data_IF_421409930622
#
_entry.id   IF_421409930622
#
_cell.length_a   1.000
_cell.length_b   1.000
_cell.length_c   1.000
_cell.angle_alpha   90.00
_cell.angle_beta   90.00
_cell.angle_gamma   90.00
#
_symmetry.space_group_name_H-M   'P 1'
#
loop_
_entity.id
_entity.type
_entity.pdbx_description
1 polymer ?
#
# COMPACT_ATOMS: atom_id res chain seq x y z
N UNK A 1 6.49 12.63 16.41
CA UNK A 1 5.47 11.76 16.98
C UNK A 1 5.74 11.43 18.37
N UNK A 2 6.70 10.68 18.70
CA UNK A 2 7.17 10.48 19.78
C UNK A 2 8.03 11.37 20.98
N UNK A 3 8.72 12.51 20.08
CA UNK A 3 9.11 13.24 20.62
C UNK A 3 8.41 13.94 22.27
N UNK A 4 8.85 14.20 23.54
CA UNK A 4 8.84 14.78 24.29
C UNK A 4 7.51 15.87 24.14
N UNK A 5 8.38 17.27 23.71
CA UNK A 5 8.29 18.60 23.41
C UNK A 5 7.06 18.52 22.06
N UNK A 6 7.71 18.10 20.97
CA UNK A 6 6.86 18.26 19.44
C UNK A 6 6.32 17.10 19.15
N UNK A 7 5.94 15.85 20.15
CA UNK A 7 5.21 14.45 19.91
C UNK A 7 4.00 14.94 19.75
N UNK A 8 2.98 13.98 19.20
CA UNK A 8 1.36 13.84 19.42
C UNK A 8 0.75 12.96 20.33
N UNK A 9 0.84 13.88 21.20
CA UNK A 9 0.87 12.95 22.72
C UNK A 9 -0.18 11.13 22.66
N UNK A 10 -1.23 11.40 22.24
CA UNK A 10 -2.00 10.32 21.67
C UNK A 10 -1.63 9.33 20.76
N UNK A 11 -0.60 9.60 20.02
CA UNK A 11 0.44 8.67 19.36
C UNK A 11 1.58 7.82 20.74
N UNK A 12 2.24 9.16 21.73
CA UNK A 12 2.54 8.46 22.38
C UNK A 12 2.11 7.38 23.55
N UNK A 13 0.98 7.89 23.96
CA UNK A 13 -0.16 7.09 25.03
C UNK A 13 -0.65 5.82 24.08
N UNK A 14 -0.83 5.57 22.93
CA UNK A 14 -1.62 4.61 22.40
C UNK A 14 -0.41 4.00 22.32
N UNK A 15 1.33 3.91 21.68
CA UNK A 15 1.97 3.31 21.51
C UNK A 15 3.58 3.08 22.06
N UNK A 16 4.31 2.72 22.35
CA UNK A 16 6.00 2.86 22.13
C UNK A 16 6.45 2.78 20.64
N UNK A 17 7.19 3.62 20.63
CA UNK A 17 7.76 3.95 19.30
C UNK A 17 8.59 2.87 19.25
N UNK A 18 9.21 2.04 20.03
CA UNK A 18 9.27 0.65 19.72
C UNK A 18 8.62 -0.38 19.78
N UNK A 19 7.66 -0.36 19.94
CA UNK A 19 6.45 -1.23 19.72
C UNK A 19 6.11 -1.06 18.10
N UNK A 20 5.88 0.42 17.86
CA UNK A 20 5.15 0.56 16.54
C UNK A 20 6.23 0.07 15.69
N UNK A 21 7.83 0.41 15.77
CA UNK A 21 8.88 -0.09 14.78
C UNK A 21 9.07 -1.65 15.00
N UNK A 22 9.00 -2.28 15.92
CA UNK A 22 8.94 -3.46 15.78
C UNK A 22 7.80 -4.50 14.78
N UNK A 23 6.07 -3.74 14.96
CA UNK A 23 5.10 -3.93 14.11
C UNK A 23 5.42 -3.82 12.78
N UNK A 24 5.84 -2.37 12.29
CA UNK A 24 5.83 -1.87 11.06
C UNK A 24 7.37 -3.24 10.47
N UNK A 25 8.16 -3.74 11.45
CA UNK A 25 9.40 -4.63 10.72
C UNK A 25 8.86 -5.83 10.25
N UNK A 26 8.07 -6.24 11.30
CA UNK A 26 7.18 -7.76 11.22
C UNK A 26 6.02 -7.50 10.74
N UNK A 27 5.33 -6.73 10.03
CA UNK A 27 4.02 -7.08 9.35
C UNK A 27 4.15 -7.42 7.88
N UNK A 28 3.34 -8.57 7.52
CA UNK A 28 3.17 -9.42 6.43
C UNK A 28 1.59 -9.59 6.44
N UNK A 29 0.97 -9.67 4.98
CA UNK A 29 0.28 -9.61 4.33
C UNK A 29 -0.33 -10.97 3.65
N UNK A 30 1.02 -11.66 3.72
CA UNK A 30 1.13 -13.01 3.13
C UNK A 30 1.68 -14.45 3.52
N UNK A 31 1.04 -15.23 3.55
CA UNK A 31 1.86 -16.71 3.72
C UNK A 31 3.05 -17.09 3.00
N UNK A 32 3.94 -16.94 3.71
CA UNK A 32 5.80 -17.09 3.72
C UNK A 32 6.18 -18.57 2.88
N UNK A 33 5.33 -19.19 3.57
CA UNK A 33 5.53 -20.98 2.84
C UNK A 33 5.16 -20.93 1.45
N UNK A 34 4.15 -20.33 1.14
CA UNK A 34 3.94 -20.35 -0.01
C UNK A 34 4.18 -19.45 -0.94
N UNK A 35 4.59 -18.33 -0.78
CA UNK A 35 5.43 -17.46 -1.65
C UNK A 35 6.04 -17.67 -2.79
N UNK A 36 7.28 -18.34 -2.58
CA UNK A 36 8.23 -18.84 -3.51
C UNK A 36 7.65 -19.16 -4.56
N UNK A 37 6.31 -19.75 -5.09
CA UNK A 37 5.65 -20.44 -5.91
C UNK A 37 4.89 -19.47 -6.49
N UNK A 38 3.98 -18.53 -5.76
CA UNK A 38 3.28 -17.56 -6.33
C UNK A 38 3.90 -16.22 -6.65
N UNK A 39 5.04 -16.21 -6.47
CA UNK A 39 5.74 -14.76 -7.12
C UNK A 39 6.48 -14.95 -8.54
N UNK A 40 6.51 -16.18 -9.08
CA UNK A 40 6.82 -16.79 -10.50
C UNK A 40 5.37 -16.25 -11.03
N UNK A 41 4.08 -16.63 -10.49
CA UNK A 41 2.97 -16.08 -11.57
C UNK A 41 2.77 -14.41 -11.27
N UNK A 42 2.90 -13.88 -10.12
CA UNK A 42 2.43 -12.92 -9.43
C UNK A 42 3.20 -12.16 -8.55
N UNK A 43 3.86 -11.21 -9.40
CA UNK A 43 5.46 -10.28 -8.56
C UNK A 43 4.28 -9.62 -7.39
N UNK A 44 2.84 -9.13 -7.95
CA UNK A 44 2.55 -8.65 -6.52
C UNK A 44 2.09 -9.68 -5.41
N UNK A 45 1.91 -10.70 -5.41
CA UNK A 45 1.46 -11.41 -3.87
C UNK A 45 1.67 -11.86 -2.56
N UNK A 46 2.53 -10.61 -1.87
CA UNK A 46 2.68 -10.31 -1.13
C UNK A 46 1.78 -9.74 -0.12
N UNK A 47 0.84 -9.09 -1.42
CA UNK A 47 -0.25 -8.39 -0.63
C UNK A 47 -1.70 -8.03 -1.56
N UNK A 48 -1.48 -9.79 -2.85
CA UNK A 48 -2.73 -9.55 -3.65
C UNK A 48 -3.55 -10.16 -2.47
N UNK A 49 -3.71 -10.85 -1.76
CA UNK A 49 -5.27 -11.38 -1.18
C UNK A 49 -5.73 -9.99 0.10
N UNK A 50 -5.13 -9.46 0.44
CA UNK A 50 -5.66 -8.28 0.96
C UNK A 50 -5.80 -7.23 0.14
N UNK A 51 -5.17 -6.77 -1.20
CA UNK A 51 -5.77 -5.89 -1.87
C UNK A 51 -7.33 -6.31 -2.76
N UNK A 52 -7.25 -7.70 -2.77
CA UNK A 52 -8.45 -8.35 -4.01
C UNK A 52 -9.88 -8.00 -2.93
N UNK A 53 -9.56 -8.06 -1.45
CA UNK A 53 -10.62 -8.18 -0.38
C UNK A 53 -11.05 -6.42 -0.51
N UNK A 54 -10.05 -5.43 -0.16
CA UNK A 54 -9.88 -4.44 -0.06
C UNK A 54 -11.11 -3.77 -1.50
N UNK A 55 -10.62 -4.42 -2.98
CA UNK A 55 -11.34 -4.34 -3.96
C UNK A 55 -12.43 -4.43 -3.96
N UNK A 56 -13.33 -5.94 -3.27
CA UNK A 56 -14.10 -5.66 -3.22
C UNK A 56 -15.22 -5.47 -2.54
N UNK A 57 -14.61 -5.12 -1.20
CA UNK A 57 -15.66 -4.46 -0.30
C UNK A 57 -15.61 -2.96 -0.94
N UNK A 58 -14.61 -1.95 -1.15
CA UNK A 58 -14.88 -0.91 -2.23
C UNK A 58 -16.24 -1.07 -3.14
N UNK A 59 -15.97 -1.69 -3.71
CA UNK A 59 -17.38 -2.08 -5.12
C UNK A 59 -18.68 -2.43 -4.35
N UNK A 60 -18.36 -3.19 -3.29
CA UNK A 60 -19.83 -3.68 -2.91
C UNK A 60 -20.87 -2.30 -1.82
N UNK A 61 -19.53 -1.69 -1.21
CA UNK A 61 -19.85 0.11 -0.46
C UNK A 61 -20.47 1.07 -1.39
N UNK A 62 -19.96 1.25 -2.53
CA UNK A 62 -20.75 2.05 -3.55
C UNK A 62 -21.11 1.49 -4.90
N UNK A 63 -22.23 2.11 -5.45
CA UNK A 63 -22.46 2.07 -6.89
C UNK A 63 -22.66 3.28 -7.43
N UNK A 64 -21.42 3.38 -8.41
CA UNK A 64 -21.24 4.70 -9.15
C UNK A 64 -22.16 5.22 -10.12
N UNK A 65 -22.71 5.88 -9.90
CA UNK A 65 -23.26 7.44 -11.04
C UNK A 65 -22.61 6.99 -12.55
N UNK A 66 -23.73 7.64 -13.24
CA UNK A 66 -23.01 7.78 -15.19
C UNK A 66 -21.79 8.15 -15.22
N UNK A 67 -21.04 8.77 -14.39
CA UNK A 67 -19.76 9.64 -14.58
C UNK A 67 -18.67 9.45 -14.11
N UNK A 68 -18.37 8.42 -14.94
CA UNK A 68 -17.02 7.84 -14.28
C UNK A 68 -15.46 8.16 -14.63
N UNK A 69 -14.55 8.24 -14.30
CA UNK A 69 -13.02 8.71 -15.17
C UNK A 69 -12.04 7.47 -14.47
N UNK A 70 -11.38 6.90 -15.96
CA UNK A 70 -10.38 6.21 -15.57
C UNK A 70 -8.91 6.79 -15.94
N UNK A 71 -8.13 6.60 -14.80
CA UNK A 71 -6.72 7.48 -14.80
C UNK A 71 -5.53 6.49 -14.10
N UNK A 72 -4.64 6.76 -14.25
CA UNK A 72 -3.46 6.35 -13.85
C UNK A 72 -2.76 6.84 -12.62
N UNK A 73 -3.33 6.54 -11.26
CA UNK A 73 -2.23 6.49 -10.00
C UNK A 73 -0.90 6.27 -9.57
N UNK A 74 -0.08 6.92 -9.64
CA UNK A 74 1.13 6.77 -8.93
C UNK A 74 1.62 6.52 -7.38
N UNK A 75 1.47 6.02 -7.05
CA UNK A 75 1.94 5.50 -5.66
C UNK A 75 3.90 5.70 -5.37
N UNK A 76 4.21 7.06 -4.65
CA UNK A 76 5.47 7.01 -4.59
C UNK A 76 6.19 6.46 -4.33
N UNK A 77 7.57 5.53 -4.64
CA UNK A 77 8.21 4.12 -3.96
C UNK A 77 9.97 4.28 -4.51
N UNK A 78 10.46 4.26 -3.92
CA UNK A 78 12.20 4.34 -3.96
C UNK A 78 12.39 2.63 -3.67
N UNK A 79 11.71 1.84 -3.45
CA UNK A 79 11.84 0.28 -2.97
C UNK A 79 12.65 -0.16 -3.91
N UNK A 80 13.20 -1.74 -3.91
CA UNK A 80 13.29 -2.29 -4.73
C UNK A 80 12.29 -3.19 -5.22
N UNK A 81 11.27 -3.03 -6.04
CA UNK A 81 10.62 -3.28 -6.54
C UNK A 81 10.08 -3.41 -7.88
N UNK A 82 10.33 -5.28 -8.46
CA UNK A 82 10.31 -5.06 -9.96
C UNK A 82 9.24 -4.36 -11.05
N UNK A 83 8.24 -3.96 -10.34
CA UNK A 83 6.88 -3.16 -11.41
C UNK A 83 6.75 -2.07 -10.35
N UNK A 84 8.09 -1.56 -9.98
CA UNK A 84 7.95 0.12 -10.26
C UNK A 84 8.24 0.73 -11.73
N UNK A 85 7.89 1.70 -12.01
CA UNK A 85 7.22 2.81 -13.41
C UNK A 85 8.40 3.86 -13.09
N UNK A 86 8.56 4.81 -13.88
CA UNK A 86 9.22 6.39 -14.49
C UNK A 86 8.11 6.68 -14.80
N UNK A 87 7.92 8.14 -14.23
CA UNK A 87 6.48 8.79 -15.38
C UNK A 87 6.82 10.27 -15.34
N UNK A 88 8.25 10.49 -16.16
CA UNK A 88 8.71 11.62 -15.94
C UNK A 88 7.74 12.97 -15.22
N UNK A 89 6.22 13.20 -16.05
CA UNK A 89 5.67 14.33 -15.77
C UNK A 89 4.39 14.02 -14.55
N UNK A 90 5.29 13.45 -13.77
CA UNK A 90 3.84 13.35 -12.31
C UNK A 90 5.02 13.76 -11.09
N UNK A 91 4.55 14.77 -10.22
CA UNK A 91 5.66 15.35 -8.92
C UNK A 91 6.63 14.14 -8.58
N UNK A 92 6.28 13.28 -7.87
CA UNK A 92 7.13 11.93 -8.27
C UNK A 92 7.61 11.06 -9.02
N UNK A 93 8.62 11.29 -9.68
CA UNK A 93 8.83 10.36 -10.93
C UNK A 93 8.78 8.86 -10.97
N UNK A 94 9.76 8.39 -9.42
CA UNK A 94 9.26 7.02 -9.34
C UNK A 94 8.33 6.26 -8.59
N UNK A 95 7.20 5.15 -8.97
CA UNK A 95 6.58 4.65 -7.87
C UNK A 95 5.83 3.60 -9.04
N UNK A 96 4.85 2.81 -7.89
CA UNK A 96 3.59 1.71 -8.08
C UNK A 96 2.60 2.38 -9.24
N UNK A 97 2.31 1.89 -10.35
CA UNK A 97 1.63 2.58 -11.10
C UNK A 97 0.46 1.61 -11.19
N UNK A 98 -0.88 2.49 -10.36
CA UNK A 98 -2.40 1.89 -10.61
C UNK A 98 -2.95 2.47 -11.43
N UNK A 99 -3.81 1.51 -12.36
CA UNK A 99 -5.28 2.30 -13.11
C UNK A 99 -6.38 2.47 -11.46
N UNK A 100 -7.00 3.58 -11.98
CA UNK A 100 -8.17 4.03 -10.90
C UNK A 100 -9.38 4.43 -11.64
N UNK A 101 -10.68 3.53 -11.07
CA UNK A 101 -11.94 4.55 -11.44
C UNK A 101 -12.21 5.23 -10.64
N UNK A 102 -12.61 6.13 -10.86
CA UNK A 102 -13.54 6.90 -9.25
C UNK A 102 -14.84 8.00 -10.28
#
# INVERSE_FOLDING_TARGET
MWDKNFGVPIIAKLMSRNKFLLVMKYLRFDEKSTRRTRVVSDKFCMIRELWNKFIENSQACYRPNQHLTVDEQLLPSKNRCSFIQYMPNKPDKFGIKSWVMA
#
